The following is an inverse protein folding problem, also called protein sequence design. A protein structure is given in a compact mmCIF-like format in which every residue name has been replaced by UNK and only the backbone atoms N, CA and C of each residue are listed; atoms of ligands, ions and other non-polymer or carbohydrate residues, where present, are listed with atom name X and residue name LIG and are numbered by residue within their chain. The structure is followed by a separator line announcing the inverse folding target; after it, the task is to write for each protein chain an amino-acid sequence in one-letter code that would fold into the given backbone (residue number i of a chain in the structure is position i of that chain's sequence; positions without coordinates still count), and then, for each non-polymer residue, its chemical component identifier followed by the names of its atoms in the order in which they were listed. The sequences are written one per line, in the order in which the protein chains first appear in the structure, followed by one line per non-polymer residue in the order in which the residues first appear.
data_IF_619750295890
#
_entry.id   IF_619750295890
#
_cell.length_a   1.000
_cell.length_b   1.000
_cell.length_c   1.000
_cell.angle_alpha   90.00
_cell.angle_beta   90.00
_cell.angle_gamma   90.00
#
_symmetry.space_group_name_H-M   'P 1'
#
loop_
_entity.id
_entity.type
_entity.pdbx_description
1 polymer ?
#
# COMPACT_ATOMS: atom_id res chain seq x y z
N UNK A 1 -22.48 -28.06 -5.69
CA UNK A 1 -22.53 -27.72 -4.85
C UNK A 1 -20.98 -27.68 -4.56
N UNK A 2 -20.15 -26.33 -4.64
CA UNK A 2 -19.00 -26.07 -4.27
C UNK A 2 -18.66 -26.58 -2.64
N UNK A 3 -17.51 -27.52 -2.16
CA UNK A 3 -17.18 -27.67 -1.26
C UNK A 3 -17.01 -26.41 -0.08
N UNK A 4 -16.79 -24.69 -0.57
CA UNK A 4 -16.61 -23.82 -0.47
C UNK A 4 -17.65 -23.34 0.60
N UNK A 5 -18.84 -23.58 0.26
CA UNK A 5 -20.40 -23.39 0.66
C UNK A 5 -20.74 -23.62 2.05
N UNK A 6 -19.76 -24.73 1.98
CA UNK A 6 -20.10 -25.84 3.33
C UNK A 6 -19.61 -25.61 4.61
N UNK A 7 -18.27 -25.14 4.22
CA UNK A 7 -17.26 -25.01 5.36
C UNK A 7 -17.37 -23.34 6.21
N UNK A 8 -18.14 -22.47 5.18
CA UNK A 8 -18.84 -21.38 5.52
C UNK A 8 -19.76 -21.63 6.88
N UNK A 9 -21.02 -22.39 6.24
CA UNK A 9 -22.40 -22.96 6.85
C UNK A 9 -22.19 -23.56 8.52
N UNK A 10 -20.67 -24.31 8.18
CA UNK A 10 -20.64 -25.24 9.36
C UNK A 10 -19.74 -24.52 10.64
N UNK A 11 -19.05 -23.46 10.28
CA UNK A 11 -18.39 -22.70 11.44
C UNK A 11 -18.61 -21.38 12.14
N UNK A 12 -19.71 -21.16 11.42
CA UNK A 12 -20.20 -19.32 11.92
C UNK A 12 -22.10 -19.40 11.96
N UNK A 13 -22.07 -19.38 13.22
CA UNK A 13 -23.76 -19.24 13.32
C UNK A 13 -24.52 -17.88 12.50
N UNK A 14 -25.64 -18.09 11.64
CA UNK A 14 -26.12 -17.13 11.32
C UNK A 14 -25.76 -15.48 12.06
N UNK A 15 -25.62 -14.51 11.79
CA UNK A 15 -25.41 -13.23 12.31
C UNK A 15 -24.29 -13.13 13.20
N UNK A 16 -23.52 -14.20 13.08
CA UNK A 16 -22.00 -13.69 14.10
C UNK A 16 -21.27 -12.50 13.45
N UNK A 17 -20.53 -11.92 13.93
CA UNK A 17 -19.53 -10.81 14.36
C UNK A 17 -18.62 -11.74 13.55
N UNK A 18 -17.82 -11.77 12.20
CA UNK A 18 -16.88 -12.30 11.77
C UNK A 18 -15.47 -11.54 12.08
N UNK A 19 -14.91 -11.83 12.71
CA UNK A 19 -13.28 -11.63 12.83
C UNK A 19 -12.44 -11.89 11.96
N UNK A 20 -12.83 -11.44 10.81
CA UNK A 20 -12.03 -12.06 9.71
C UNK A 20 -10.34 -11.85 9.92
N UNK A 21 -9.60 -13.05 10.46
CA UNK A 21 -8.13 -12.67 10.10
C UNK A 21 -7.69 -12.03 8.74
N UNK A 22 -6.73 -11.26 8.78
CA UNK A 22 -6.74 -10.58 7.12
C UNK A 22 -5.58 -11.26 6.70
N UNK A 23 -5.28 -12.59 6.37
CA UNK A 23 -4.24 -13.14 6.05
C UNK A 23 -3.77 -12.43 4.69
N UNK A 24 -2.68 -12.86 3.90
CA UNK A 24 -2.16 -12.41 2.53
C UNK A 24 -2.86 -13.27 1.22
N UNK A 25 -3.67 -14.11 1.36
CA UNK A 25 -4.80 -14.27 0.42
C UNK A 25 -5.71 -12.98 0.82
N UNK A 26 -6.56 -13.10 1.40
CA UNK A 26 -7.43 -12.30 1.50
C UNK A 26 -7.42 -11.15 1.30
N UNK A 27 -6.36 -10.66 1.84
CA UNK A 27 -5.64 -9.28 1.34
C UNK A 27 -5.12 -9.21 -0.27
N UNK A 28 -4.71 -9.78 -0.74
CA UNK A 28 -4.69 -10.11 -2.57
C UNK A 28 -6.06 -9.68 -2.97
N UNK A 29 -7.13 -10.32 -2.60
CA UNK A 29 -8.32 -10.77 -3.16
C UNK A 29 -8.82 -9.36 -2.53
N UNK A 30 -9.47 -8.99 -1.95
CA UNK A 30 -10.23 -7.86 -1.71
C UNK A 30 -8.75 -6.35 -2.25
N UNK A 31 -7.63 -6.45 -2.17
CA UNK A 31 -6.85 -5.61 -2.81
C UNK A 31 -7.52 -5.68 -4.77
N UNK A 32 -7.57 -6.85 -5.24
CA UNK A 32 -7.80 -7.10 -6.84
C UNK A 32 -9.19 -6.28 -7.17
N UNK A 33 -10.49 -6.80 -6.41
CA UNK A 33 -11.57 -6.15 -6.11
C UNK A 33 -11.92 -4.70 -6.00
N UNK A 34 -11.10 -4.29 -4.77
CA UNK A 34 -11.25 -2.50 -5.28
C UNK A 34 -10.34 -2.05 -5.94
N UNK A 35 -9.24 -2.43 -6.66
CA UNK A 35 -8.64 -1.97 -7.83
C UNK A 35 -9.45 -2.18 -8.74
N UNK A 36 -10.14 -3.59 -9.03
CA UNK A 36 -11.64 -3.60 -10.28
C UNK A 36 -12.39 -2.06 -9.60
N UNK A 37 -12.93 -2.08 -8.85
CA UNK A 37 -14.28 -1.43 -8.84
C UNK A 37 -13.66 0.47 -8.47
N UNK A 38 -12.58 0.49 -8.12
CA UNK A 38 -12.43 2.07 -7.08
C UNK A 38 -10.82 2.77 -8.20
N UNK A 39 -10.36 1.41 -7.67
CA UNK A 39 -8.50 1.99 -8.00
C UNK A 39 -8.31 2.47 -9.24
N UNK A 40 -8.32 1.29 -10.24
CA UNK A 40 -8.21 1.74 -11.65
C UNK A 40 -8.24 2.66 -12.20
N UNK A 41 -7.04 3.13 -12.52
CA UNK A 41 -7.12 3.94 -13.44
C UNK A 41 -6.48 4.01 -15.14
N UNK A 42 -6.64 4.42 -16.05
CA UNK A 42 -5.37 3.75 -17.02
C UNK A 42 -4.40 4.82 -17.42
N UNK A 43 -3.42 5.24 -16.61
CA UNK A 43 -2.56 5.90 -16.31
C UNK A 43 -1.53 5.10 -15.65
N UNK A 44 -1.90 3.89 -14.50
CA UNK A 44 -1.31 3.22 -13.60
C UNK A 44 -0.16 2.60 -13.98
N UNK A 45 -0.43 1.91 -16.07
CA UNK A 45 0.55 1.09 -15.50
C UNK A 45 1.52 1.65 -16.49
N UNK A 46 0.99 2.92 -17.42
CA UNK A 46 2.05 3.96 -17.72
C UNK A 46 3.30 4.75 -16.56
N UNK A 47 2.84 5.15 -15.66
CA UNK A 47 2.98 5.44 -14.63
C UNK A 47 4.05 4.91 -13.65
N UNK A 48 3.28 3.84 -13.30
CA UNK A 48 4.48 2.35 -12.81
C UNK A 48 5.64 2.14 -14.20
N UNK A 49 5.60 2.25 -15.28
CA UNK A 49 6.58 1.85 -16.20
C UNK A 49 8.00 3.26 -16.28
N UNK A 50 7.26 4.55 -16.26
CA UNK A 50 7.87 5.08 -15.69
C UNK A 50 8.87 5.27 -14.98
N UNK A 51 8.19 4.81 -13.57
CA UNK A 51 9.33 4.72 -12.48
C UNK A 51 9.99 3.41 -11.92
N UNK A 52 9.82 2.49 -12.84
CA UNK A 52 11.28 1.09 -12.72
C UNK A 52 11.21 0.39 -13.83
N UNK A 53 12.02 1.02 -14.56
CA UNK A 53 12.80 0.37 -15.84
C UNK A 53 13.16 -0.50 -15.84
N UNK A 54 12.80 -1.67 -14.69
CA UNK A 54 12.54 -3.08 -15.03
C UNK A 54 11.08 -3.51 -15.49
N UNK A 55 9.47 -2.68 -15.77
CA UNK A 55 8.69 -2.94 -16.01
C UNK A 55 8.45 -2.74 -17.13
N UNK A 56 9.08 -3.78 -17.98
CA UNK A 56 9.41 -3.28 -19.63
C UNK A 56 7.76 -3.90 -20.65
N UNK A 57 7.81 -4.99 -20.12
CA UNK A 57 6.45 -5.61 -21.43
C UNK A 57 5.15 -5.47 -20.35
N UNK A 58 5.18 -5.44 -19.17
CA UNK A 58 3.90 -5.51 -18.64
C UNK A 58 2.48 -4.19 -19.04
N UNK A 59 1.58 -4.84 -19.07
CA UNK A 59 0.90 -3.53 -19.52
C UNK A 59 -0.32 -3.52 -18.68
N UNK A 60 -0.58 -4.31 -17.50
CA UNK A 60 -1.43 -4.16 -16.81
C UNK A 60 -0.61 -3.87 -14.96
N UNK A 61 -1.01 -3.26 -14.24
CA UNK A 61 -1.02 -3.14 -13.05
C UNK A 61 -0.12 -4.56 -12.22
N UNK A 62 0.59 -5.10 -11.42
CA UNK A 62 0.31 -6.24 -10.44
C UNK A 62 -0.35 -6.01 -9.49
N UNK A 63 -0.70 -7.10 -8.74
CA UNK A 63 -1.22 -7.49 -7.61
C UNK A 63 -0.39 -6.30 -6.53
N UNK A 64 0.97 -6.38 -6.96
CA UNK A 64 1.89 -5.68 -5.45
C UNK A 64 1.70 -4.43 -6.04
N UNK A 65 1.54 -3.41 -6.94
CA UNK A 65 1.30 -2.24 -7.77
C UNK A 65 0.27 -1.74 -7.09
N UNK A 66 -1.64 -2.59 -6.86
CA UNK A 66 -2.37 -2.50 -6.77
C UNK A 66 -2.57 -2.42 -5.39
N UNK A 67 -1.62 -3.28 -4.66
CA UNK A 67 -2.00 -3.31 -3.20
C UNK A 67 -0.85 -2.20 -1.93
N UNK A 68 0.14 -1.65 -3.29
CA UNK A 68 0.41 -0.73 -2.87
C UNK A 68 -0.19 0.79 -3.07
N UNK A 69 -1.16 0.90 -4.01
CA UNK A 69 -2.38 1.77 -4.21
C UNK A 69 -3.36 1.90 -2.87
N UNK A 70 -3.77 0.57 -2.73
CA UNK A 70 -4.93 0.56 -1.70
C UNK A 70 -4.21 0.77 -0.68
N UNK A 71 -2.96 0.35 -0.06
CA UNK A 71 -2.21 0.74 1.17
C UNK A 71 -2.20 2.59 1.26
N UNK A 72 -1.39 3.26 0.15
CA UNK A 72 -1.83 5.08 0.27
C UNK A 72 -3.05 5.10 0.36
N UNK A 73 -4.21 4.94 -0.20
CA UNK A 73 -5.65 5.17 0.07
C UNK A 73 -5.82 5.31 1.48
N UNK A 74 -5.38 3.74 2.14
CA UNK A 74 -6.07 3.47 3.60
C UNK A 74 -4.97 4.28 4.48
N UNK A 75 -3.98 4.69 4.19
CA UNK A 75 -3.02 5.33 4.90
C UNK A 75 -3.45 6.84 4.86
N UNK A 76 -3.24 7.69 3.82
CA UNK A 76 -4.63 9.12 3.33
C UNK A 76 -5.61 8.83 4.43
N UNK A 77 -6.50 8.06 4.61
CA UNK A 77 -7.83 8.47 4.73
C UNK A 77 -7.61 7.85 6.66
N UNK A 78 -6.77 6.96 6.72
CA UNK A 78 -6.94 6.61 8.35
C UNK A 78 -5.65 6.75 9.02
N UNK A 79 -4.76 7.04 8.60
CA UNK A 79 -3.42 7.93 9.49
C UNK A 79 -3.47 8.79 9.65
N UNK A 80 -3.81 10.08 10.76
CA UNK A 80 -3.56 11.54 10.89
C UNK A 80 -2.67 11.58 10.25
N UNK A 81 -2.12 13.39 9.93
CA UNK A 81 -0.92 13.63 9.88
C UNK A 81 0.17 13.46 11.10
N UNK A 82 0.59 12.57 11.54
CA UNK A 82 1.17 12.38 12.94
C UNK A 82 1.76 13.68 13.66
N UNK A 83 1.47 14.34 14.79
CA UNK A 83 2.40 15.67 15.21
C UNK A 83 3.34 14.94 15.97
N UNK A 84 3.86 13.72 15.14
CA UNK A 84 5.13 13.79 15.29
C UNK A 84 6.00 13.43 14.34
N UNK A 85 5.55 13.64 13.10
CA UNK A 85 6.46 13.55 11.61
C UNK A 85 7.08 15.04 11.02
N UNK A 86 8.19 14.70 11.12
CA UNK A 86 9.16 15.94 10.66
C UNK A 86 8.51 16.45 9.84
N UNK A 87 8.89 18.06 9.25
CA UNK A 87 8.28 18.85 8.48
C UNK A 87 9.35 18.98 7.54
N UNK A 88 9.24 18.94 6.03
CA UNK A 88 9.90 19.25 5.11
C UNK A 88 11.31 20.18 5.45
N UNK A 89 11.02 21.44 6.45
CA UNK A 89 12.22 22.09 7.04
C UNK A 89 12.83 21.55 7.59
N UNK A 90 12.29 20.87 8.73
CA UNK A 90 13.05 19.67 9.85
C UNK A 90 14.02 18.69 9.11
N UNK A 91 13.80 18.24 8.21
CA UNK A 91 14.44 17.42 7.45
C UNK A 91 15.60 18.14 7.14
N UNK A 92 15.15 19.23 6.36
CA UNK A 92 16.32 19.73 5.48
C UNK A 92 17.59 20.31 6.94
N UNK A 93 17.39 20.74 7.82
CA UNK A 93 17.85 21.17 8.75
C UNK A 93 18.81 20.14 9.35
N UNK A 94 18.33 19.23 9.65
CA UNK A 94 19.35 18.03 10.06
C UNK A 94 19.92 18.02 8.92
N UNK A 95 19.65 17.82 7.58
CA UNK A 95 20.17 17.24 6.78
C UNK A 95 21.73 18.54 6.15
N UNK A 96 21.25 19.71 6.18
CA UNK A 96 22.29 20.68 6.23
C UNK A 96 23.61 20.29 7.63
N UNK A 97 22.47 20.37 8.88
CA UNK A 97 23.81 19.96 9.83
C UNK A 97 24.66 18.93 9.89
N UNK A 98 24.19 17.73 9.10
CA UNK A 98 24.92 17.23 9.14
C UNK A 98 26.53 16.86 8.31
N UNK A 99 25.71 17.98 7.08
CA UNK A 99 26.75 18.05 6.04
C UNK A 99 27.80 19.21 6.35
N UNK A 100 27.56 20.02 7.44
CA UNK A 100 28.49 21.05 8.25
C UNK A 100 29.55 20.38 9.07
N UNK A 101 29.20 19.40 9.96
CA UNK A 101 29.95 18.43 10.37
C UNK A 101 30.82 17.78 9.72
N UNK A 102 30.51 16.93 8.64
CA UNK A 102 31.08 16.37 7.44
C UNK A 102 32.32 17.26 6.84
N UNK A 103 32.35 18.54 6.81
CA UNK A 103 33.46 19.59 6.24
C UNK A 103 34.16 20.24 7.89
N UNK A 104 33.60 19.65 8.57
CA UNK A 104 34.37 20.43 9.85
C UNK A 104 35.24 19.00 10.43
N UNK A 105 35.21 18.21 10.35
CA UNK A 105 35.68 16.54 10.01
C UNK A 105 36.85 16.82 9.20
N UNK A 106 36.76 17.64 7.92
CA UNK A 106 37.74 16.81 6.87
C UNK A 106 39.03 18.17 6.77
N UNK A 107 38.79 19.02 7.67
CA UNK A 107 39.31 20.28 7.55
C UNK A 107 40.64 20.22 8.72
#
# INVERSE_FOLDING_TARGET
MSPSHLVVRRLLPEGAVLTVAVDDTLFKKVTVVWYALHGHRPSDASDRRERARWYTTKTYPSVSDMGAKLRRVIAARFLPTSPGRPTNQEIRAVQQAWAAASLDTAA
#
